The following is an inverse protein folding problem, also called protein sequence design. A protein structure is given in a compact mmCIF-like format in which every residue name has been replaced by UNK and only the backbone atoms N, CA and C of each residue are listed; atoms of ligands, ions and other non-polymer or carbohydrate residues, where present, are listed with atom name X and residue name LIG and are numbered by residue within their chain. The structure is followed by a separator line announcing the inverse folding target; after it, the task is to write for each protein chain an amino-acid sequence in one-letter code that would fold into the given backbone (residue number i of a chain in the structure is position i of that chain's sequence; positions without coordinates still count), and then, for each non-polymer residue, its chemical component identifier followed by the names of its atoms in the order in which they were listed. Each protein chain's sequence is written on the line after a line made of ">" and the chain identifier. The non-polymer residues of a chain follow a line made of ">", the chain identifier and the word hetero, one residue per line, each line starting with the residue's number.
data_IF_349910509482
#
_entry.id   IF_349910509482
#
_cell.length_a   1.000
_cell.length_b   1.000
_cell.length_c   1.000
_cell.angle_alpha   90.00
_cell.angle_beta   90.00
_cell.angle_gamma   90.00
#
_symmetry.space_group_name_H-M   'P 1'
#
loop_
_entity.id
_entity.type
_entity.pdbx_description
1 polymer ?
#
# COMPACT_ATOMS: atom_id res chain seq x y z
N UNK A 1 -22.71 -16.63 -12.00
CA UNK A 1 -21.65 -15.92 -10.75
C UNK A 1 -22.12 -14.72 -9.95
N UNK A 2 -21.96 -14.84 -8.52
CA UNK A 2 -22.59 -14.29 -7.83
C UNK A 2 -21.53 -12.79 -7.85
N UNK A 3 -22.55 -11.71 -8.24
CA UNK A 3 -21.61 -10.38 -7.54
C UNK A 3 -21.70 -9.69 -6.44
N UNK A 4 -21.58 -8.77 -6.03
CA UNK A 4 -21.58 -8.20 -4.73
C UNK A 4 -21.46 -6.81 -5.35
N UNK A 5 -22.51 -6.07 -4.18
CA UNK A 5 -22.49 -4.02 -4.13
C UNK A 5 -21.50 -4.12 -3.69
N UNK A 6 -20.81 -2.78 -3.58
CA UNK A 6 -19.91 -2.13 -3.12
C UNK A 6 -20.09 -2.24 -1.15
N UNK A 7 -21.33 -2.18 -0.91
CA UNK A 7 -21.44 -2.30 0.57
C UNK A 7 -21.42 -3.64 1.04
N UNK A 8 -22.01 -4.48 0.50
CA UNK A 8 -21.89 -5.74 0.84
C UNK A 8 -20.23 -6.65 0.43
N UNK A 9 -19.42 -5.92 -0.41
CA UNK A 9 -18.22 -6.34 -0.51
C UNK A 9 -17.53 -5.22 0.37
N UNK A 10 -17.09 -4.44 0.62
CA UNK A 10 -16.81 -3.85 1.99
C UNK A 10 -17.08 -4.41 3.42
N UNK A 11 -18.48 -4.79 3.58
CA UNK A 11 -18.30 -5.83 4.53
C UNK A 11 -17.87 -7.18 4.33
N UNK A 12 -18.05 -7.53 3.75
CA UNK A 12 -16.88 -8.88 3.59
C UNK A 12 -15.73 -8.72 3.74
N UNK A 13 -14.88 -8.15 3.16
CA UNK A 13 -13.43 -6.87 3.49
C UNK A 13 -13.10 -6.88 5.07
N UNK A 14 -14.41 -6.01 5.88
CA UNK A 14 -13.82 -5.48 6.78
C UNK A 14 -13.26 -4.01 7.05
N UNK A 15 -13.86 -3.60 5.53
CA UNK A 15 -13.38 -2.25 5.58
C UNK A 15 -14.55 -1.49 5.22
N UNK A 16 -14.38 0.40 5.38
CA UNK A 16 -14.96 1.20 4.82
C UNK A 16 -15.71 1.43 3.55
N UNK A 17 -17.16 1.04 2.67
CA UNK A 17 -16.72 1.62 1.57
C UNK A 17 -15.92 2.71 1.11
N UNK A 18 -15.65 3.71 1.46
CA UNK A 18 -14.63 4.45 0.88
C UNK A 18 -13.12 3.58 0.35
N UNK A 19 -12.44 2.98 1.45
CA UNK A 19 -11.83 2.22 1.40
C UNK A 19 -11.87 1.25 0.03
N UNK A 20 -12.64 0.45 0.16
CA UNK A 20 -13.20 -0.38 -0.93
C UNK A 20 -13.31 0.46 -2.41
N UNK A 21 -13.49 1.76 -2.45
CA UNK A 21 -13.94 3.07 -3.64
C UNK A 21 -12.34 2.95 -3.90
N UNK A 22 -11.67 3.45 -3.02
CA UNK A 22 -9.84 3.87 -3.26
C UNK A 22 -9.18 2.51 -3.85
N UNK A 23 -9.72 0.97 -3.19
CA UNK A 23 -9.17 0.25 -4.17
C UNK A 23 -9.54 0.23 -5.68
N UNK A 24 -10.83 0.12 -5.80
CA UNK A 24 -11.26 0.04 -6.95
C UNK A 24 -10.10 1.41 -8.15
N UNK A 25 -10.49 2.87 -7.37
CA UNK A 25 -9.69 3.86 -8.10
C UNK A 25 -8.50 3.58 -8.48
N UNK A 26 -7.87 2.81 -7.81
CA UNK A 26 -6.24 2.17 -7.77
C UNK A 26 -6.37 1.36 -9.06
N UNK A 27 -7.16 0.50 -9.32
CA UNK A 27 -7.11 -0.09 -10.32
C UNK A 27 -6.35 -1.71 -9.93
N UNK A 28 -6.50 -1.95 -8.52
CA UNK A 28 -6.29 -3.36 -7.96
C UNK A 28 -7.29 -4.66 -7.92
N UNK A 29 -8.18 -4.07 -8.56
CA UNK A 29 -8.93 -5.43 -9.06
C UNK A 29 -9.53 -5.35 -10.32
N UNK A 30 -9.38 -6.78 -10.52
CA UNK A 30 -9.40 -6.80 -12.08
C UNK A 30 -10.36 -7.25 -12.69
N UNK A 31 -11.69 -7.06 -12.36
CA UNK A 31 -12.93 -7.05 -12.45
C UNK A 31 -13.87 -6.02 -11.90
N UNK A 32 -14.00 -5.15 -12.29
CA UNK A 32 -15.33 -4.35 -11.29
C UNK A 32 -16.32 -3.98 -13.02
N UNK A 33 -17.74 -4.39 -12.47
CA UNK A 33 -18.65 -3.98 -13.49
C UNK A 33 -19.60 -2.78 -13.13
N UNK A 34 -19.88 -1.89 -13.96
CA UNK A 34 -21.15 -1.19 -13.82
C UNK A 34 -22.46 -1.57 -14.22
N UNK A 35 -23.66 -1.21 -13.28
CA UNK A 35 -25.04 -1.78 -13.55
C UNK A 35 -25.81 -0.25 -13.39
N UNK A 36 -25.92 0.02 -14.30
CA UNK A 36 -26.85 1.47 -13.68
C UNK A 36 -25.16 2.48 -13.13
N UNK A 37 -26.27 3.19 -12.22
CA UNK A 37 -25.70 3.86 -10.66
C UNK A 37 -24.63 3.25 -9.69
N UNK A 38 -24.81 1.33 -9.53
CA UNK A 38 -24.14 0.83 -9.07
C UNK A 38 -22.84 0.07 -9.85
N UNK A 39 -21.55 -0.22 -8.78
CA UNK A 39 -20.65 -0.91 -8.99
C UNK A 39 -21.05 -2.30 -8.67
N UNK A 40 -20.56 -3.28 -8.88
CA UNK A 40 -20.56 -4.89 -8.46
C UNK A 40 -19.26 -5.49 -8.58
N UNK A 41 -19.08 -6.00 -8.07
CA UNK A 41 -17.34 -6.74 -8.02
C UNK A 41 -17.86 -8.35 -7.92
N UNK A 42 -17.07 -9.39 -8.63
CA UNK A 42 -17.53 -10.67 -8.45
C UNK A 42 -17.29 -11.38 -7.10
N UNK A 43 -17.95 -11.76 -6.32
CA UNK A 43 -18.31 -12.48 -4.93
C UNK A 43 -16.61 -13.43 -4.52
N UNK A 44 -16.34 -13.97 -5.78
CA UNK A 44 -15.20 -14.62 -6.35
C UNK A 44 -13.98 -14.03 -5.42
N UNK A 45 -13.73 -12.41 -6.19
CA UNK A 45 -12.91 -11.89 -5.81
C UNK A 45 -12.56 -11.34 -4.67
N UNK A 46 -13.69 -11.17 -4.33
CA UNK A 46 -14.08 -10.11 -2.96
C UNK A 46 -13.42 -11.79 -2.07
N UNK A 47 -14.06 -12.56 -1.86
CA UNK A 47 -13.67 -13.58 -0.98
C UNK A 47 -12.56 -13.94 -0.94
N UNK A 48 -11.74 -14.19 -2.36
CA UNK A 48 -10.07 -14.20 -2.27
C UNK A 48 -9.45 -13.04 -1.49
N UNK A 49 -9.83 -11.65 -2.01
CA UNK A 49 -8.96 -10.70 -1.34
C UNK A 49 -9.17 -10.58 0.10
N UNK A 50 -10.16 -11.01 1.20
CA UNK A 50 -10.59 -11.33 2.26
C UNK A 50 -9.58 -12.27 2.68
N UNK A 51 -9.88 -13.25 2.21
CA UNK A 51 -8.73 -14.40 3.01
C UNK A 51 -7.24 -14.24 3.15
N UNK A 52 -7.00 -13.29 2.74
CA UNK A 52 -5.58 -12.66 2.39
C UNK A 52 -4.55 -12.57 3.79
N UNK A 53 -3.74 -13.11 3.79
CA UNK A 53 -3.28 -13.42 5.11
C UNK A 53 -2.24 -12.12 5.28
N UNK A 54 -1.91 -11.73 6.97
CA UNK A 54 -1.70 -10.64 7.28
C UNK A 54 0.35 -10.72 6.91
N UNK A 55 0.62 -9.67 7.18
CA UNK A 55 2.04 -9.67 7.21
C UNK A 55 2.59 -10.00 8.47
N UNK A 56 3.32 -11.30 8.80
CA UNK A 56 3.53 -11.52 10.18
C UNK A 56 5.00 -10.32 10.30
N UNK A 57 5.45 -9.45 11.34
CA UNK A 57 6.25 -9.10 11.24
C UNK A 57 7.56 -9.88 12.42
N UNK A 58 6.95 -10.94 13.07
CA UNK A 58 7.87 -11.90 13.74
C UNK A 58 8.63 -12.41 12.37
N UNK A 59 7.94 -13.05 12.06
CA UNK A 59 8.66 -13.20 10.09
C UNK A 59 9.85 -12.43 9.45
N UNK A 60 9.31 -11.39 9.60
CA UNK A 60 10.15 -10.22 8.63
C UNK A 60 11.77 -9.90 9.29
N UNK A 61 11.96 -10.67 10.26
CA UNK A 61 13.36 -10.52 10.81
C UNK A 61 13.83 -8.90 11.43
N UNK A 62 12.66 -8.01 11.42
CA UNK A 62 12.57 -7.03 11.66
C UNK A 62 12.26 -6.52 13.04
N UNK A 63 13.24 -5.46 13.46
CA UNK A 63 12.20 -4.99 15.13
C UNK A 63 11.27 -4.14 14.68
N UNK A 64 11.28 -3.50 14.00
CA UNK A 64 9.97 -2.75 12.98
C UNK A 64 9.62 -2.12 12.21
N UNK A 65 8.30 -2.69 11.24
CA UNK A 65 8.23 -1.90 10.30
C UNK A 65 7.41 -0.81 9.77
N UNK A 66 8.01 0.07 9.39
CA UNK A 66 7.70 1.51 8.92
C UNK A 66 6.36 1.14 7.31
N UNK A 67 5.54 1.55 7.43
CA UNK A 67 4.30 1.59 6.30
C UNK A 67 3.51 3.21 6.30
N UNK A 68 4.08 3.55 5.25
CA UNK A 68 3.53 4.67 4.11
C UNK A 68 2.11 4.24 3.11
N UNK A 69 1.00 5.31 4.65
CA UNK A 69 -0.58 4.91 3.98
C UNK A 69 -0.63 5.50 2.54
N UNK A 70 -1.46 5.30 1.49
CA UNK A 70 -1.42 6.18 1.02
C UNK A 70 -3.14 5.75 0.02
N UNK A 71 -3.52 6.85 -0.48
CA UNK A 71 -4.46 6.96 -1.77
C UNK A 71 -4.75 7.03 -3.05
N UNK A 72 -5.30 6.62 -4.08
CA UNK A 72 -4.99 6.48 -5.19
C UNK A 72 -4.36 7.37 -5.94
N UNK A 73 -3.99 7.12 -6.86
CA UNK A 73 -2.92 8.27 -7.16
C UNK A 73 -3.66 9.45 -8.09
N UNK A 74 -3.71 10.79 -7.66
CA UNK A 74 -3.90 12.00 -8.23
C UNK A 74 -3.10 12.61 -8.02
N UNK A 75 -3.26 13.97 -8.69
CA UNK A 75 -2.30 15.16 -8.59
C UNK A 75 -2.41 15.99 -7.92
N UNK A 76 -0.73 16.09 -7.34
CA UNK A 76 -0.50 16.73 -6.23
C UNK A 76 -1.08 18.50 -6.45
N UNK A 77 -2.03 19.12 -5.39
CA UNK A 77 -2.71 20.28 -5.21
C UNK A 77 -1.13 21.29 -5.46
N UNK A 78 -1.86 22.63 -6.69
CA UNK A 78 -0.68 23.64 -6.43
C UNK A 78 0.59 23.64 -6.80
N UNK A 79 1.14 21.57 -7.35
CA UNK A 79 2.38 21.80 -7.88
C UNK A 79 2.82 22.74 -9.54
N UNK A 80 3.12 23.04 -9.83
CA UNK A 80 3.68 23.63 -10.91
C UNK A 80 4.05 22.57 -12.00
N UNK A 81 4.24 21.50 -11.92
CA UNK A 81 4.83 19.93 -12.65
C UNK A 81 3.58 19.22 -11.97
N UNK A 82 2.75 18.25 -13.15
CA UNK A 82 2.03 17.46 -12.35
C UNK A 82 2.42 15.99 -11.64
N UNK A 83 3.06 16.66 -10.54
CA UNK A 83 3.44 15.50 -10.14
C UNK A 83 2.51 14.49 -9.15
N UNK A 84 2.43 13.40 -9.48
CA UNK A 84 1.78 12.36 -8.98
C UNK A 84 1.93 12.25 -7.49
N UNK A 85 0.86 12.09 -6.65
CA UNK A 85 1.04 11.50 -4.88
C UNK A 85 0.02 10.23 -5.15
N UNK A 86 0.42 9.36 -4.22
CA UNK A 86 -0.18 8.37 -4.30
C UNK A 86 -0.30 7.04 -4.56
N UNK A 87 -1.33 5.59 -4.97
CA UNK A 87 -0.60 4.71 -5.83
C UNK A 87 -1.82 4.38 -6.97
N UNK A 88 -1.66 3.49 -8.11
CA UNK A 88 -2.46 3.27 -9.25
C UNK A 88 -1.65 2.02 -9.54
N UNK A 89 -2.32 1.13 -10.23
CA UNK A 89 -1.65 -0.24 -10.92
C UNK A 89 -0.99 0.13 -12.40
N UNK A 90 -1.92 1.32 -13.06
CA UNK A 90 -1.17 1.55 -14.21
C UNK A 90 0.00 2.40 -14.18
N UNK A 91 0.38 3.03 -13.25
CA UNK A 91 2.08 3.91 -13.35
C UNK A 91 2.95 3.01 -13.70
N UNK A 92 3.70 3.50 -14.55
CA UNK A 92 5.04 2.69 -14.75
C UNK A 92 6.16 2.81 -13.19
N UNK A 93 7.21 1.48 -12.96
CA UNK A 93 7.61 1.25 -11.69
C UNK A 93 8.40 2.97 -11.92
N UNK A 94 8.96 3.88 -12.43
CA UNK A 94 9.30 5.19 -12.23
C UNK A 94 8.01 5.95 -11.94
N UNK A 95 7.21 6.44 -12.42
CA UNK A 95 6.02 6.69 -12.29
C UNK A 95 5.50 6.72 -10.67
N UNK A 96 5.49 5.44 -10.41
CA UNK A 96 5.19 4.91 -9.12
C UNK A 96 6.50 5.20 -7.98
N UNK A 97 7.44 5.07 -8.33
CA UNK A 97 8.34 5.38 -6.98
C UNK A 97 8.43 7.28 -7.20
N UNK A 98 8.26 8.08 -7.98
CA UNK A 98 8.11 9.64 -8.05
C UNK A 98 7.10 10.10 -7.04
N UNK A 99 5.58 9.27 -7.14
CA UNK A 99 4.33 9.37 -6.17
C UNK A 99 4.34 8.85 -4.88
N UNK A 100 5.22 7.78 -5.11
CA UNK A 100 5.69 7.31 -3.62
C UNK A 100 6.43 8.26 -2.46
N UNK A 101 7.57 7.96 -3.19
CA UNK A 101 8.65 9.04 -3.10
C UNK A 101 8.60 10.84 -2.08
N UNK A 102 7.14 11.31 -1.44
CA UNK A 102 6.75 12.47 -1.80
C UNK A 102 7.40 12.94 -0.18
N UNK A 103 6.31 14.28 0.26
CA UNK A 103 6.92 14.72 2.02
C UNK A 103 6.19 14.40 2.43
N UNK A 104 6.91 13.66 3.90
CA UNK A 104 6.18 12.68 5.05
C UNK A 104 5.90 12.76 5.76
N UNK A 105 5.06 13.69 7.05
CA UNK A 105 5.60 13.27 8.10
C UNK A 105 5.88 12.24 8.99
N UNK A 106 6.77 11.87 9.36
CA UNK A 106 7.32 11.02 9.89
C UNK A 106 8.27 11.13 10.78
N UNK A 107 9.59 9.98 11.46
CA UNK A 107 10.62 9.80 11.89
C UNK A 107 11.24 9.13 11.22
N UNK A 108 12.69 10.08 10.37
CA UNK A 108 13.52 9.71 9.15
C UNK A 108 14.78 8.50 9.88
N UNK A 109 14.74 8.63 11.41
CA UNK A 109 15.45 7.68 12.10
C UNK A 109 15.14 6.16 12.04
N UNK A 110 13.59 6.12 12.29
CA UNK A 110 13.29 4.67 12.48
C UNK A 110 13.24 4.22 11.18
N UNK A 111 12.69 4.94 10.09
CA UNK A 111 12.67 4.38 8.52
C UNK A 111 14.06 4.32 8.11
N UNK A 112 14.90 4.94 8.30
CA UNK A 112 16.62 4.75 8.12
C UNK A 112 17.24 3.10 8.74
N UNK A 113 16.90 3.17 10.34
CA UNK A 113 16.94 1.77 10.75
C UNK A 113 16.32 0.86 10.21
N UNK A 114 15.06 0.61 10.15
CA UNK A 114 14.18 -0.37 9.16
C UNK A 114 15.06 -0.73 7.82
N UNK A 115 15.09 0.31 6.87
CA UNK A 115 15.73 -0.10 5.61
C UNK A 115 14.81 -0.54 4.74
N UNK A 116 13.71 -0.29 5.13
CA UNK A 116 12.77 -0.85 4.16
C UNK A 116 10.96 0.22 4.49
N UNK A 117 10.38 0.42 3.77
CA UNK A 117 9.36 1.11 3.97
C UNK A 117 8.24 0.19 3.24
N UNK A 118 7.08 -0.45 3.80
CA UNK A 118 5.95 -0.93 3.12
C UNK A 118 5.10 0.34 3.03
N UNK A 119 4.40 -0.07 1.69
CA UNK A 119 3.10 0.88 1.20
C UNK A 119 1.77 0.52 1.24
N UNK A 120 1.13 0.53 2.06
CA UNK A 120 -0.25 0.21 1.71
C UNK A 120 -1.21 0.99 1.39
N UNK A 121 -2.38 0.80 0.91
CA UNK A 121 -3.37 1.42 0.27
C UNK A 121 -4.79 0.54 1.10
N UNK A 122 -5.33 1.32 2.11
CA UNK A 122 -6.60 0.34 3.14
C UNK A 122 -5.65 -0.42 3.74
N UNK A 123 -6.23 -1.91 4.07
CA UNK A 123 -5.26 -2.96 5.02
C UNK A 123 -3.81 -3.45 3.99
N UNK A 124 -4.34 -3.18 2.54
CA UNK A 124 -2.95 -3.89 1.44
C UNK A 124 -2.29 -3.43 1.59
N UNK A 125 -0.72 -3.92 1.33
CA UNK A 125 0.51 -3.49 1.12
C UNK A 125 0.90 -3.30 -0.65
N UNK A 126 1.10 -2.73 -0.84
CA UNK A 126 0.95 -2.30 -2.23
C UNK A 126 2.24 -2.14 -3.49
N UNK A 127 3.04 -1.75 -2.68
CA UNK A 127 4.50 -1.39 -2.85
C UNK A 127 5.63 -1.61 -1.65
N UNK A 128 6.66 -1.52 -1.70
CA UNK A 128 7.42 -1.44 -0.99
C UNK A 128 8.69 -0.54 -1.48
N UNK A 129 9.24 -0.17 -0.79
CA UNK A 129 10.75 1.15 -0.95
C UNK A 129 11.73 0.72 -0.01
N UNK A 130 12.93 0.89 -0.18
CA UNK A 130 14.13 -0.05 0.26
C UNK A 130 15.53 1.15 -0.52
N UNK A 131 16.54 0.27 0.33
CA UNK A 131 17.98 1.10 -0.12
C UNK A 131 18.05 2.60 -0.30
N UNK A 132 17.42 3.01 1.51
CA UNK A 132 17.46 4.37 1.66
C UNK A 132 19.02 5.40 1.36
N UNK A 133 19.87 6.08 0.46
CA UNK A 133 20.40 6.60 0.51
C UNK A 133 20.37 7.96 1.02
N UNK A 134 19.37 8.71 0.72
CA UNK A 134 19.32 9.77 1.11
C UNK A 134 18.15 10.45 1.48
N UNK A 135 18.36 11.19 2.94
CA UNK A 135 16.63 11.82 3.55
C UNK A 135 16.90 13.05 3.10
N UNK A 136 15.97 13.84 2.62
CA UNK A 136 15.48 15.40 2.77
C UNK A 136 14.68 15.87 3.88
N UNK A 137 14.77 17.37 4.16
CA UNK A 137 14.09 17.91 5.14
C UNK A 137 13.52 19.21 4.92
N UNK A 138 12.35 18.98 4.60
CA UNK A 138 11.93 20.51 4.93
C UNK A 138 10.46 20.84 5.66
N UNK A 139 10.81 21.58 7.06
CA UNK A 139 9.06 22.00 7.48
C UNK A 139 8.63 20.45 8.60
N UNK A 140 9.59 20.02 9.02
CA UNK A 140 9.07 18.58 9.67
C UNK A 140 8.45 17.57 8.85
N UNK A 141 8.66 17.97 6.96
CA UNK A 141 8.38 16.63 6.36
C UNK A 141 9.83 16.43 6.05
N UNK A 142 10.03 14.87 5.55
CA UNK A 142 10.87 14.08 4.91
C UNK A 142 11.10 13.34 4.15
N UNK A 143 11.79 13.32 2.84
CA UNK A 143 11.63 12.87 1.85
C UNK A 143 12.60 12.17 1.70
N UNK A 144 12.75 10.05 1.10
CA UNK A 144 13.84 9.46 0.79
C UNK A 144 14.04 9.38 -0.09
N UNK A 145 15.43 9.23 -0.73
CA UNK A 145 15.91 9.04 -1.82
C UNK A 145 16.26 7.37 -1.90
N UNK A 146 15.84 6.42 -2.54
CA UNK A 146 16.21 5.09 -2.60
C UNK A 146 15.32 4.52 -3.33
N UNK A 147 15.16 2.82 -3.58
CA UNK A 147 14.53 2.24 -4.72
C UNK A 147 12.87 1.54 -4.72
N UNK A 148 12.35 1.19 -5.39
CA UNK A 148 11.45 0.64 -5.42
C UNK A 148 11.69 -0.88 -5.99
N UNK A 149 11.59 -1.78 -4.23
CA UNK A 149 12.05 -3.39 -4.39
C UNK A 149 10.70 -3.58 -4.93
N UNK A 150 9.96 -3.55 -4.59
CA UNK A 150 8.82 -3.71 -5.60
C UNK A 150 7.13 -3.21 -5.92
N UNK A 151 5.98 -4.19 -6.32
CA UNK A 151 4.57 -3.12 -6.41
C UNK A 151 3.65 -4.50 -6.93
N UNK A 152 2.25 -4.03 -6.42
CA UNK A 152 1.39 -5.34 -7.18
C UNK A 152 0.40 -4.78 -8.08
N UNK A 153 0.23 -5.01 -9.01
CA UNK A 153 -0.78 -4.48 -10.11
C UNK A 153 -2.59 -5.58 -9.98
N UNK A 154 -1.90 -6.28 -9.24
CA UNK A 154 -3.89 -7.16 -8.96
C UNK A 154 -3.59 -7.57 -7.69
N UNK A 155 -4.44 -7.62 -6.41
CA UNK A 155 -4.77 -7.82 -5.45
C UNK A 155 -5.51 -9.16 -5.03
N UNK A 156 -6.51 -9.68 -6.09
CA UNK A 156 -7.33 -11.03 -6.28
C UNK A 156 -6.47 -12.26 -6.40
N UNK A 157 -5.51 -11.96 -7.43
CA UNK A 157 -4.32 -12.66 -7.80
C UNK A 157 -3.24 -11.92 -7.67
N UNK A 158 -2.41 -11.60 -6.68
CA UNK A 158 -1.16 -11.38 -6.57
C UNK A 158 -0.02 -11.11 -7.60
N UNK A 159 -0.03 -10.75 -8.50
CA UNK A 159 1.11 -10.32 -9.47
C UNK A 159 1.87 -9.19 -9.08
N UNK A 160 2.81 -9.72 -8.34
CA UNK A 160 4.24 -9.25 -7.80
C UNK A 160 5.21 -8.91 -9.18
N UNK A 161 5.46 -7.27 -9.08
CA UNK A 161 6.61 -7.05 -9.99
C UNK A 161 7.32 -6.76 -8.55
N UNK A 162 8.48 -7.59 -8.71
CA UNK A 162 10.16 -7.20 -7.48
C UNK A 162 11.27 -7.43 -8.29
N UNK A 163 11.65 -6.58 -7.77
CA UNK A 163 13.53 -6.93 -8.24
C UNK A 163 14.23 -7.93 -7.72
N UNK A 164 14.89 -8.78 -8.45
CA UNK A 164 15.49 -9.99 -8.01
C UNK A 164 16.33 -9.98 -6.52
N UNK A 165 16.90 -9.23 -6.28
CA UNK A 165 17.11 -9.28 -4.62
C UNK A 165 16.42 -8.61 -3.34
N UNK A 166 15.17 -8.28 -3.63
CA UNK A 166 14.12 -7.95 -2.73
C UNK A 166 13.17 -8.98 -2.02
N UNK A 167 13.79 -9.82 -1.21
CA UNK A 167 13.21 -11.12 -0.29
C UNK A 167 11.97 -10.49 0.36
N UNK A 168 12.42 -9.31 1.35
CA UNK A 168 11.45 -8.63 1.73
C UNK A 168 9.89 -7.71 1.64
N UNK A 169 10.14 -7.23 -0.06
CA UNK A 169 9.15 -7.11 -0.99
C UNK A 169 8.27 -8.15 -0.81
N UNK A 170 9.05 -9.36 -1.42
CA UNK A 170 8.17 -10.99 -1.74
C UNK A 170 7.13 -11.20 -0.24
N UNK A 171 7.60 -11.12 1.08
CA UNK A 171 6.90 -11.30 1.86
C UNK A 171 5.79 -9.98 2.23
N UNK A 172 6.15 -9.21 1.77
CA UNK A 172 4.80 -8.46 2.20
C UNK A 172 4.23 -8.42 0.89
N UNK A 173 4.15 -8.30 -0.01
CA UNK A 173 3.31 -7.61 -1.46
C UNK A 173 2.14 -8.34 -1.26
N UNK A 174 1.27 -7.56 -1.54
CA UNK A 174 -0.37 -7.85 -1.92
C UNK A 174 -0.98 -8.82 0.15
N UNK A 175 0.08 -8.61 1.05
CA UNK A 175 -0.84 -8.92 1.72
C UNK A 175 -1.65 -8.44 2.79
N UNK A 176 -1.99 -8.28 3.95
CA UNK A 176 -3.14 -7.62 4.69
C UNK A 176 -2.00 -6.93 5.76
N UNK A 177 -2.01 -5.73 5.79
CA UNK A 177 -0.67 -5.14 6.75
C UNK A 177 -1.60 -4.37 7.54
N UNK A 178 -2.24 -4.44 9.01
CA UNK A 178 -3.05 -3.15 9.44
C UNK A 178 -1.74 -2.15 10.08
N UNK A 179 -2.18 -0.91 9.98
CA UNK A 179 -0.98 -0.11 11.03
C UNK A 179 -2.23 1.33 11.69
N UNK A 180 -1.91 1.12 12.84
CA UNK A 180 -2.62 1.92 14.03
C UNK A 180 -2.12 3.08 13.44
N UNK A 181 -2.96 4.27 13.97
CA UNK A 181 -3.88 5.97 13.36
C UNK A 181 -2.92 6.81 14.12
N UNK A 182 -2.02 7.24 13.37
CA UNK A 182 -1.58 9.02 13.79
C UNK A 182 -0.69 9.71 12.98
N UNK A 183 -0.30 9.11 11.71
CA UNK A 183 0.16 10.17 10.30
C UNK A 183 0.20 9.69 8.96
N UNK A 184 0.82 9.92 8.14
CA UNK A 184 0.76 9.38 6.85
C UNK A 184 1.52 8.21 6.94
N UNK A 185 2.79 8.28 7.49
CA UNK A 185 3.32 6.74 8.02
C UNK A 185 3.05 6.06 9.56
N UNK A 186 2.45 5.08 9.32
CA UNK A 186 2.58 4.16 11.02
C UNK A 186 4.21 3.39 10.71
N UNK A 187 3.62 2.24 12.46
CA UNK A 187 4.83 1.83 12.69
C UNK A 187 4.66 0.39 13.37
N UNK A 188 4.86 -0.17 12.83
CA UNK A 188 3.98 -1.69 13.10
C UNK A 188 4.92 -2.80 13.80
N UNK A 189 5.29 -2.82 14.92
CA UNK A 189 6.31 -3.68 15.91
C UNK A 189 6.04 -4.69 15.63
N UNK A 190 7.26 -5.87 16.47
CA UNK A 190 6.73 -7.08 16.29
C UNK A 190 5.95 -7.04 17.70
N UNK A 191 5.17 -7.60 17.68
CA UNK A 191 4.15 -8.62 18.87
C UNK A 191 5.31 -9.61 19.32
N UNK A 192 5.79 -8.12 20.78
CA UNK A 192 6.52 -8.73 21.80
C UNK A 192 5.94 -9.70 22.57
N UNK A 193 6.28 -11.42 22.64
CA UNK A 193 5.67 -12.24 22.97
C UNK A 193 5.71 -11.72 24.87
N UNK A 194 4.63 -11.57 25.22
CA UNK A 194 3.95 -10.79 26.17
C UNK A 194 3.13 -11.90 26.90
N UNK A 195 3.84 -12.24 27.79
CA UNK A 195 3.51 -13.11 29.37
C UNK A 195 2.54 -13.62 29.37
#
# INVERSE_FOLDING_TARGET
>A
MMDMTTSAAAAELRCSVNTLKKLIAAGLLPEVRERGNRTLLPAGDVRALARREGVDPDALELGELPVLRVGPAELAEGSRQSALIGYAARLTPEQMYQALRGWWRCDPERILRAGVLAVTLGPYAVAVLDDFRYVESRGGRYRFTGELAGYVTDLVTPVQVVRREAPLARRILGRRLESESGGPVAYVQRRSAGG
#
